data_IF_616486662393
#
_entry.id   IF_616486662393
#
_cell.length_a   1.000
_cell.length_b   1.000
_cell.length_c   1.000
_cell.angle_alpha   90.00
_cell.angle_beta   90.00
_cell.angle_gamma   90.00
#
_symmetry.space_group_name_H-M   'P 1'
#
loop_
_entity.id
_entity.type
_entity.pdbx_description
1 polymer ?
#
# COMPACT_ATOMS: atom_id res chain seq x y z
N UNK A 1 19.23 9.35 1.95
CA UNK A 1 19.80 9.44 2.38
C UNK A 1 19.16 9.18 4.13
N UNK A 2 19.91 8.45 4.78
CA UNK A 2 19.03 7.78 6.04
C UNK A 2 20.54 7.98 6.90
N UNK A 3 19.43 8.86 7.47
CA UNK A 3 19.95 9.46 9.26
C UNK A 3 20.20 8.19 10.16
N UNK A 4 21.25 8.14 10.32
CA UNK A 4 21.59 6.80 11.32
C UNK A 4 21.94 7.51 12.65
N UNK A 5 21.10 7.54 13.44
CA UNK A 5 21.22 7.64 15.11
C UNK A 5 22.85 7.00 15.34
N UNK A 6 23.66 7.88 15.54
CA UNK A 6 24.82 6.85 15.66
C UNK A 6 25.31 6.54 17.28
N UNK A 7 24.35 6.74 18.22
CA UNK A 7 24.47 5.93 19.17
C UNK A 7 23.99 4.89 19.76
N UNK A 8 25.01 4.10 19.47
CA UNK A 8 25.29 1.93 19.49
C UNK A 8 24.64 1.99 20.88
N UNK A 9 23.47 1.47 20.84
CA UNK A 9 23.17 0.78 21.94
C UNK A 9 21.72 1.59 23.29
N UNK A 10 21.38 2.80 22.86
CA UNK A 10 20.46 3.71 23.55
C UNK A 10 19.18 3.61 22.71
N UNK A 11 18.60 2.73 22.64
CA UNK A 11 16.89 2.87 22.06
C UNK A 11 16.48 4.42 22.46
N UNK A 12 16.48 5.36 21.98
CA UNK A 12 15.96 6.64 22.17
C UNK A 12 14.68 6.44 22.91
N UNK A 13 14.02 7.11 23.96
CA UNK A 13 13.61 7.02 24.98
C UNK A 13 11.84 7.13 24.05
N UNK A 14 10.78 6.94 24.47
CA UNK A 14 10.02 6.85 23.88
C UNK A 14 9.52 8.05 23.67
N UNK A 15 9.49 8.85 22.87
CA UNK A 15 9.32 10.47 22.95
C UNK A 15 7.88 10.80 23.22
N UNK A 16 7.18 11.45 24.92
CA UNK A 16 5.98 12.03 25.25
C UNK A 16 6.41 13.48 24.75
N UNK A 17 5.79 14.10 23.75
CA UNK A 17 6.09 15.48 23.42
C UNK A 17 4.25 16.11 24.46
N UNK A 18 4.68 17.10 24.98
CA UNK A 18 3.94 18.14 25.20
C UNK A 18 4.41 19.11 24.70
N UNK A 19 4.34 19.60 23.57
CA UNK A 19 4.81 21.10 23.24
C UNK A 19 3.74 22.05 22.73
N UNK A 20 3.49 22.76 23.07
CA UNK A 20 1.84 23.75 22.37
C UNK A 20 2.69 24.59 21.45
N UNK A 21 3.12 23.92 20.42
CA UNK A 21 2.77 24.82 18.95
C UNK A 21 1.58 24.79 18.67
N UNK A 22 1.27 26.55 17.99
CA UNK A 22 -0.01 26.59 17.54
C UNK A 22 0.46 27.10 16.03
N UNK A 23 0.57 26.42 15.24
CA UNK A 23 0.53 27.09 13.65
C UNK A 23 -0.32 28.13 13.85
N UNK A 24 0.47 29.47 13.44
CA UNK A 24 -0.43 30.59 12.97
C UNK A 24 -0.73 30.26 11.51
N UNK A 25 -1.72 31.09 11.03
CA UNK A 25 -2.17 31.43 9.38
C UNK A 25 -0.81 31.68 8.35
N UNK A 26 -0.16 32.58 9.31
CA UNK A 26 1.20 32.79 8.42
C UNK A 26 2.17 31.72 8.24
N UNK A 27 2.66 31.05 9.04
CA UNK A 27 3.62 29.87 9.38
C UNK A 27 2.82 28.82 8.38
N UNK A 28 1.71 28.59 8.42
CA UNK A 28 1.20 27.60 7.31
C UNK A 28 0.90 28.32 5.83
N UNK A 29 0.39 29.65 5.81
CA UNK A 29 0.68 29.79 4.68
C UNK A 29 2.19 29.84 3.91
N UNK A 30 3.33 29.68 4.28
CA UNK A 30 4.50 29.81 4.33
C UNK A 30 4.98 28.67 3.81
N UNK A 31 4.15 27.57 3.80
CA UNK A 31 4.14 26.15 3.71
C UNK A 31 3.60 26.04 2.47
N UNK A 32 2.56 26.39 1.99
CA UNK A 32 1.99 25.94 0.78
C UNK A 32 2.35 26.05 -0.58
N UNK A 33 3.95 27.09 -0.67
CA UNK A 33 4.49 26.64 -2.06
C UNK A 33 5.73 25.03 -1.36
N UNK A 34 5.62 24.80 -0.34
CA UNK A 34 6.68 23.37 -0.22
C UNK A 34 5.80 22.63 -0.40
N UNK A 35 4.25 22.74 0.18
CA UNK A 35 3.51 21.25 0.03
C UNK A 35 3.10 20.89 -1.42
N UNK A 36 2.21 22.12 -2.13
CA UNK A 36 2.66 21.89 -3.59
C UNK A 36 4.08 21.49 -4.28
N UNK A 37 5.46 22.05 -3.99
CA UNK A 37 6.72 20.93 -4.58
C UNK A 37 6.46 20.03 -4.22
N UNK A 38 6.07 19.19 -3.09
CA UNK A 38 5.86 17.92 -2.17
C UNK A 38 5.61 17.17 -3.06
N UNK A 39 3.77 18.00 -3.64
CA UNK A 39 2.45 16.77 -4.01
C UNK A 39 3.34 17.16 -5.45
N UNK A 40 4.05 17.83 -6.10
CA UNK A 40 4.40 17.60 -7.68
C UNK A 40 5.28 16.73 -7.85
N UNK A 41 6.48 17.08 -6.99
CA UNK A 41 7.42 15.82 -6.96
C UNK A 41 7.09 14.38 -6.68
N UNK A 42 6.12 14.52 -5.52
CA UNK A 42 5.22 13.27 -5.84
C UNK A 42 4.77 12.21 -6.55
N UNK A 43 3.99 12.92 -7.58
CA UNK A 43 3.46 12.91 -8.87
C UNK A 43 4.20 12.34 -9.85
N UNK A 44 5.13 13.57 -10.62
CA UNK A 44 5.73 13.12 -11.19
C UNK A 44 7.22 11.78 -11.11
N UNK A 45 7.54 11.70 -9.56
CA UNK A 45 8.16 10.48 -9.64
C UNK A 45 7.50 9.38 -10.00
N UNK A 46 8.46 8.59 -10.21
CA UNK A 46 8.17 7.47 -10.98
C UNK A 46 7.30 6.08 -9.88
N UNK A 47 6.16 5.31 -10.35
CA UNK A 47 6.09 5.76 -11.83
C UNK A 47 4.94 7.08 -11.37
N UNK A 48 5.07 7.58 -12.36
CA UNK A 48 4.58 9.29 -12.70
C UNK A 48 2.58 8.78 -12.46
N UNK A 49 2.25 9.77 -11.71
CA UNK A 49 0.49 9.79 -11.45
C UNK A 49 0.24 11.19 -11.42
N UNK A 50 0.12 11.89 -12.13
CA UNK A 50 -0.15 13.52 -12.33
C UNK A 50 -1.67 13.43 -11.65
N UNK A 51 -2.59 12.58 -11.96
CA UNK A 51 -3.65 12.35 -12.29
C UNK A 51 -4.13 12.46 -10.39
N UNK A 52 -3.62 12.15 -9.54
CA UNK A 52 -3.19 12.03 -8.20
C UNK A 52 -3.00 13.29 -7.27
N UNK A 53 -2.48 14.28 -7.77
CA UNK A 53 -0.78 15.88 -7.55
C UNK A 53 -2.14 16.31 -6.77
N UNK A 54 -3.99 16.49 -6.73
CA UNK A 54 -4.58 17.20 -5.90
C UNK A 54 -4.73 16.46 -4.70
N UNK A 55 -5.09 15.45 -4.90
CA UNK A 55 -5.65 14.70 -3.78
C UNK A 55 -3.96 14.40 -2.53
N UNK A 56 -2.73 14.52 -3.32
CA UNK A 56 -1.40 14.34 -2.59
C UNK A 56 -1.42 15.73 -1.99
N UNK A 57 -1.78 16.86 -2.59
CA UNK A 57 -2.03 18.40 -2.23
C UNK A 57 -2.75 18.28 -0.49
N UNK A 58 -3.67 17.93 -1.01
CA UNK A 58 -4.66 17.63 0.23
C UNK A 58 -4.34 16.86 1.42
N UNK A 59 -3.76 15.70 0.96
CA UNK A 59 -3.06 14.93 1.99
C UNK A 59 -1.90 15.40 2.91
N UNK A 60 -1.10 16.25 2.27
CA UNK A 60 -0.18 16.73 2.65
C UNK A 60 -0.58 18.17 3.64
N UNK A 61 -1.50 18.39 3.11
CA UNK A 61 -2.23 19.71 3.78
C UNK A 61 -2.57 19.53 5.25
N UNK A 62 -3.48 17.75 5.27
CA UNK A 62 -3.81 17.04 6.38
C UNK A 62 -2.19 16.74 7.60
N UNK A 63 -1.81 16.10 6.82
CA UNK A 63 -0.09 16.55 7.46
C UNK A 63 0.16 17.75 8.69
N UNK A 64 0.36 18.55 7.72
CA UNK A 64 0.33 19.81 8.41
C UNK A 64 -0.06 19.86 9.49
N UNK A 65 -1.47 20.17 9.39
CA UNK A 65 -2.75 20.36 10.61
C UNK A 65 -2.28 19.42 11.46
N UNK A 66 -2.17 17.79 11.40
CA UNK A 66 -2.27 17.18 12.08
C UNK A 66 -1.04 16.89 13.37
N UNK A 67 0.37 17.12 12.47
CA UNK A 67 1.64 16.71 13.13
C UNK A 67 2.11 18.01 13.25
N UNK A 68 1.97 18.96 12.54
CA UNK A 68 2.46 20.66 13.01
C UNK A 68 2.39 20.95 14.04
N UNK A 69 1.11 20.88 15.03
CA UNK A 69 1.15 21.08 16.16
C UNK A 69 2.05 20.01 17.50
N UNK A 70 3.05 19.10 16.99
CA UNK A 70 3.94 18.05 17.55
C UNK A 70 5.40 18.77 17.72
N UNK A 71 5.14 19.84 17.10
CA UNK A 71 6.91 20.35 16.45
C UNK A 71 6.96 20.90 18.03
N UNK A 72 8.43 21.28 18.38
CA UNK A 72 8.65 21.86 19.61
C UNK A 72 9.65 22.91 18.88
N UNK A 73 9.44 24.19 19.29
CA UNK A 73 10.47 24.72 18.87
C UNK A 73 11.48 25.19 19.97
N UNK A 74 11.43 24.38 21.05
CA UNK A 74 12.46 24.54 21.80
C UNK A 74 13.38 23.08 22.03
N UNK A 75 12.93 22.33 21.43
CA UNK A 75 14.05 21.15 20.91
C UNK A 75 15.49 21.22 21.06
N UNK A 76 15.91 20.43 21.61
CA UNK A 76 17.60 20.23 21.81
C UNK A 76 18.30 20.18 20.28
N UNK A 77 17.60 19.81 19.32
CA UNK A 77 18.51 19.83 18.13
C UNK A 77 18.54 21.29 17.27
N UNK A 78 17.72 22.05 17.51
CA UNK A 78 17.46 23.34 16.78
C UNK A 78 17.08 23.03 15.59
N UNK A 79 15.77 22.10 15.33
CA UNK A 79 15.62 21.88 14.06
C UNK A 79 14.45 23.04 13.70
N UNK A 80 14.34 23.37 12.01
CA UNK A 80 13.53 24.65 11.99
C UNK A 80 12.11 23.86 11.51
N UNK A 81 11.18 23.86 11.51
CA UNK A 81 9.94 23.75 11.36
C UNK A 81 9.51 22.78 10.36
N UNK A 82 10.06 23.55 9.15
CA UNK A 82 10.02 23.00 7.66
C UNK A 82 11.45 22.01 7.97
N UNK A 83 12.06 21.34 8.76
CA UNK A 83 12.88 20.33 9.14
C UNK A 83 12.30 19.21 9.80
N UNK A 84 11.53 19.46 10.77
CA UNK A 84 10.27 18.54 11.36
C UNK A 84 9.40 17.80 10.28
N UNK A 85 8.61 18.74 9.76
CA UNK A 85 7.55 18.71 8.66
C UNK A 85 7.71 17.99 7.50
N UNK A 86 8.35 18.37 6.63
CA UNK A 86 9.04 17.77 5.44
C UNK A 86 9.27 16.26 5.50
N UNK A 87 10.05 15.13 6.01
CA UNK A 87 9.96 14.63 5.84
C UNK A 87 8.17 13.14 6.56
N UNK A 88 7.66 13.77 7.13
CA UNK A 88 6.84 13.69 7.90
C UNK A 88 5.30 13.86 6.55
N UNK A 89 5.29 14.81 5.64
CA UNK A 89 4.37 15.11 4.84
C UNK A 89 5.37 13.97 3.23
N UNK A 90 6.47 14.05 3.19
CA UNK A 90 7.37 13.52 1.88
C UNK A 90 6.97 12.04 2.65
N UNK A 91 6.88 11.16 3.65
CA UNK A 91 6.59 9.86 4.15
C UNK A 91 5.22 9.41 3.82
N UNK A 92 4.08 10.69 4.42
CA UNK A 92 3.04 10.24 4.11
C UNK A 92 1.92 9.97 2.64
N UNK A 93 2.95 10.67 1.71
CA UNK A 93 2.84 11.42 0.31
C UNK A 93 3.26 9.92 -0.28
N UNK A 94 4.22 9.46 -0.15
CA UNK A 94 4.65 8.38 -0.52
C UNK A 94 4.07 7.18 -0.57
N UNK A 95 3.65 6.74 0.80
CA UNK A 95 3.00 5.99 1.41
C UNK A 95 1.37 6.26 0.36
N UNK A 96 0.79 7.10 0.48
CA UNK A 96 -0.56 7.28 -0.20
C UNK A 96 -0.54 6.99 -1.42
N UNK A 97 0.77 7.29 -2.56
CA UNK A 97 1.10 7.29 -4.00
C UNK A 97 1.28 5.55 -4.07
N UNK A 98 1.85 5.03 -3.09
CA UNK A 98 1.84 3.37 -2.83
C UNK A 98 0.54 2.81 -3.29
N UNK A 99 0.05 3.51 -2.13
CA UNK A 99 -1.65 2.40 -1.98
C UNK A 99 -2.41 3.05 -3.00
N UNK A 100 -2.61 4.01 -4.13
CA UNK A 100 -2.88 4.04 -5.17
C UNK A 100 -2.34 3.38 -6.16
N UNK A 101 -1.33 3.08 -6.40
CA UNK A 101 -0.58 2.36 -7.62
C UNK A 101 -1.23 0.83 -7.28
N UNK A 102 -1.19 0.33 -6.32
CA UNK A 102 -1.49 -0.95 -5.55
C UNK A 102 -3.07 -0.94 -6.19
N UNK A 103 -3.55 -0.07 -5.58
CA UNK A 103 -5.18 -0.22 -6.31
C UNK A 103 -5.29 -0.48 -7.77
N UNK A 104 -4.78 0.90 -8.66
CA UNK A 104 -4.91 0.99 -10.08
C UNK A 104 -4.65 -0.60 -10.48
N UNK A 105 -3.15 -1.18 -10.06
CA UNK A 105 -2.91 -2.17 -10.31
C UNK A 105 -4.14 -3.38 -10.15
N UNK A 106 -4.80 -3.29 -9.10
CA UNK A 106 -5.83 -4.53 -8.91
C UNK A 106 -7.17 -3.98 -10.02
N UNK A 107 -7.23 -2.91 -10.14
CA UNK A 107 -8.49 -2.30 -11.41
C UNK A 107 -8.22 -2.43 -12.85
N UNK A 108 -7.09 -2.67 -13.25
CA UNK A 108 -6.21 -3.18 -13.98
C UNK A 108 -6.60 -4.62 -14.56
N UNK A 109 -7.66 -5.46 -15.31
CA UNK A 109 -7.15 -6.54 -15.80
C UNK A 109 -6.11 -6.06 -17.14
N UNK A 110 -5.23 -7.32 -17.83
CA UNK A 110 -4.36 -6.94 -18.65
C UNK A 110 -5.09 -6.29 -20.09
N UNK A 111 -4.88 -5.25 -20.22
CA UNK A 111 -5.41 -4.78 -21.52
C UNK A 111 -4.56 -5.70 -22.33
N UNK A 112 -4.41 -6.83 -22.90
CA UNK A 112 -3.41 -7.36 -23.99
C UNK A 112 -3.21 -6.61 -25.06
N UNK A 113 -1.96 -6.95 -25.50
CA UNK A 113 -1.50 -6.02 -26.77
C UNK A 113 -2.30 -5.53 -28.09
N UNK A 114 -2.16 -4.62 -29.02
CA UNK A 114 -2.35 -4.11 -29.75
C UNK A 114 -3.83 -3.30 -30.34
N UNK A 115 -3.21 -2.11 -30.75
CA UNK A 115 -3.84 -1.54 -32.16
C UNK A 115 -3.11 0.08 -32.12
N UNK A 116 -1.99 -0.52 -33.17
CA UNK A 116 -1.56 1.18 -34.14
C UNK A 116 -3.21 1.11 -35.26
N UNK A 117 -3.91 2.02 -35.16
CA UNK A 117 -4.14 2.53 -36.53
C UNK A 117 -4.57 4.03 -36.02
N UNK A 118 -3.25 4.84 -37.06
CA UNK A 118 -3.92 6.24 -37.32
C UNK A 118 -5.16 6.49 -38.23
N UNK A 119 -5.78 7.35 -38.13
CA UNK A 119 -7.30 7.82 -39.24
C UNK A 119 -8.23 8.68 -38.86
N UNK A 120 -7.58 9.94 -38.95
CA UNK A 120 -8.62 11.61 -38.87
C UNK A 120 -9.86 11.08 -39.61
N UNK A 121 -10.42 11.63 -39.61
CA UNK A 121 -11.87 12.20 -40.28
C UNK A 121 -13.11 11.68 -39.86
N UNK A 122 -14.07 12.38 -38.75
CA UNK A 122 -15.08 13.24 -38.78
C UNK A 122 -16.58 12.21 -39.41
N UNK A 123 -17.41 11.90 -38.23
CA UNK A 123 -18.95 11.97 -37.93
C UNK A 123 -19.72 11.14 -37.05
N UNK A 124 -19.84 11.87 -35.75
CA UNK A 124 -20.89 11.30 -35.17
C UNK A 124 -22.46 11.05 -35.73
N UNK A 125 -22.96 10.17 -35.72
CA UNK A 125 -23.82 10.57 -35.26
C UNK A 125 -24.26 9.18 -33.82
N UNK A 126 -24.25 9.02 -32.53
CA UNK A 126 -25.38 8.72 -32.12
C UNK A 126 -25.40 7.10 -32.03
N UNK A 127 -24.29 6.43 -31.13
CA UNK A 127 -24.07 4.86 -30.19
C UNK A 127 -24.51 5.10 -28.81
N UNK A 128 -25.09 5.05 -28.80
CA UNK A 128 -26.06 4.60 -27.59
C UNK A 128 -27.27 3.95 -28.13
N UNK A 129 -27.08 2.61 -27.19
CA UNK A 129 -27.59 1.56 -27.56
C UNK A 129 -26.97 0.11 -28.02
N UNK A 130 -25.96 0.45 -28.66
CA UNK A 130 -25.28 -0.97 -29.45
C UNK A 130 -24.46 -1.95 -28.37
N UNK A 131 -24.28 -1.53 -27.24
CA UNK A 131 -23.02 -2.28 -26.37
C UNK A 131 -23.62 -3.22 -24.86
N UNK A 132 -24.66 -3.42 -24.64
CA UNK A 132 -25.45 -4.24 -23.94
C UNK A 132 -25.44 -5.68 -25.02
N UNK A 133 -24.96 -6.09 -25.86
CA UNK A 133 -25.44 -6.99 -26.59
C UNK A 133 -24.22 -8.59 -26.86
N UNK A 134 -22.43 -7.84 -26.36
CA UNK A 134 -21.61 -8.77 -26.39
C UNK A 134 -21.26 -8.72 -24.78
N UNK A 135 -22.11 -9.49 -24.09
CA UNK A 135 -22.16 -9.77 -23.04
C UNK A 135 -21.02 -11.83 -23.53
N UNK A 136 -20.06 -11.78 -23.29
CA UNK A 136 -18.94 -12.64 -23.32
C UNK A 136 -19.70 -13.41 -22.35
N UNK A 137 -20.30 -14.86 -23.28
CA UNK A 137 -20.59 -15.92 -21.97
C UNK A 137 -19.85 -16.48 -20.90
N UNK A 138 -20.40 -15.95 -19.76
CA UNK A 138 -20.06 -15.83 -18.31
C UNK A 138 -19.81 -17.38 -18.13
N UNK A 139 -20.57 -18.45 -18.72
CA UNK A 139 -20.31 -19.67 -17.98
C UNK A 139 -18.69 -20.12 -18.81
N UNK A 140 -17.72 -19.80 -19.94
CA UNK A 140 -17.11 -20.18 -19.80
C UNK A 140 -15.44 -20.11 -18.99
N UNK A 141 -16.04 -18.57 -18.36
CA UNK A 141 -14.78 -18.19 -16.76
C UNK A 141 -15.12 -19.46 -15.99
N UNK A 142 -16.47 -19.58 -15.51
CA UNK A 142 -16.88 -20.39 -14.41
C UNK A 142 -15.94 -21.46 -14.58
N UNK A 143 -15.95 -22.43 -15.71
CA UNK A 143 -15.34 -23.62 -16.21
C UNK A 143 -13.44 -24.03 -15.62
N UNK A 144 -13.35 -22.79 -16.28
CA UNK A 144 -11.45 -21.89 -16.20
C UNK A 144 -11.49 -21.96 -14.67
N UNK A 145 -12.12 -21.55 -13.69
CA UNK A 145 -11.75 -21.00 -12.47
C UNK A 145 -12.67 -22.36 -12.01
N UNK A 146 -13.14 -22.93 -12.29
CA UNK A 146 -13.18 -24.19 -11.62
C UNK A 146 -11.88 -25.38 -11.71
N UNK A 147 -11.37 -25.59 -13.35
CA UNK A 147 -10.22 -25.79 -13.40
C UNK A 147 -9.02 -25.38 -12.72
N UNK A 148 -8.82 -24.04 -12.45
CA UNK A 148 -8.13 -23.23 -11.43
C UNK A 148 -8.04 -23.63 -9.83
N UNK A 149 -9.39 -23.82 -9.55
CA UNK A 149 -9.87 -24.56 -8.17
C UNK A 149 -9.54 -26.23 -8.03
N UNK A 150 -9.79 -26.72 -9.14
CA UNK A 150 -9.49 -28.56 -9.02
C UNK A 150 -7.76 -28.54 -8.90
N UNK A 151 -6.90 -27.50 -9.32
CA UNK A 151 -5.49 -27.69 -9.65
C UNK A 151 -4.86 -27.19 -8.33
N UNK A 152 -5.61 -25.92 -7.56
CA UNK A 152 -4.93 -25.51 -6.49
C UNK A 152 -5.00 -26.20 -5.31
N UNK A 153 -6.63 -27.23 -4.99
CA UNK A 153 -6.82 -28.31 -4.10
C UNK A 153 -5.35 -29.19 -4.15
N UNK A 154 -5.29 -29.72 -5.43
CA UNK A 154 -4.25 -30.84 -5.75
C UNK A 154 -2.84 -30.32 -5.07
N UNK A 155 -2.61 -28.88 -5.75
CA UNK A 155 -1.15 -28.49 -5.00
C UNK A 155 -1.14 -28.34 -3.61
N UNK A 156 -2.28 -27.78 -3.00
CA UNK A 156 -2.26 -27.66 -1.54
C UNK A 156 -1.86 -27.99 -0.52
N UNK A 157 -1.83 -30.05 -0.66
CA UNK A 157 -1.02 -30.58 0.15
C UNK A 157 0.83 -30.48 0.04
N UNK A 158 0.90 -30.46 -1.30
CA UNK A 158 2.34 -30.18 -1.01
C UNK A 158 3.09 -28.34 -1.05
N UNK A 159 1.89 -27.84 -1.30
CA UNK A 159 2.62 -26.23 -0.44
C UNK A 159 2.27 -26.23 1.09
N UNK A 160 1.20 -27.35 1.40
CA UNK A 160 1.23 -27.50 2.78
C UNK A 160 2.65 -28.04 3.49
N UNK A 161 3.01 -29.08 2.77
CA UNK A 161 4.35 -29.86 3.17
C UNK A 161 5.62 -28.97 3.40
N UNK A 162 5.73 -27.49 2.75
CA UNK A 162 6.67 -26.54 3.24
C UNK A 162 6.38 -26.16 4.66
N UNK A 163 5.52 -26.33 5.00
CA UNK A 163 4.76 -25.11 6.38
C UNK A 163 5.26 -26.45 7.60
N UNK A 164 5.89 -25.88 8.74
CA UNK A 164 6.08 -26.49 10.12
C UNK A 164 4.92 -27.04 10.33
N UNK A 165 4.85 -27.47 11.58
CA UNK A 165 3.38 -27.87 12.20
C UNK A 165 2.88 -27.04 12.66
N UNK A 166 3.29 -25.88 13.47
CA UNK A 166 3.02 -24.89 14.40
C UNK A 166 3.08 -24.14 13.07
N UNK A 167 3.66 -23.85 11.66
CA UNK A 167 3.41 -22.41 10.77
C UNK A 167 1.70 -23.35 10.22
N UNK A 168 1.51 -24.61 10.01
CA UNK A 168 0.14 -25.25 9.49
C UNK A 168 -0.95 -24.42 10.56
N UNK A 169 -0.78 -24.90 11.63
CA UNK A 169 -1.60 -24.53 12.58
C UNK A 169 -2.38 -23.09 12.06
N UNK A 170 -1.34 -21.99 12.30
CA UNK A 170 -1.44 -20.61 11.98
C UNK A 170 -2.16 -20.52 10.70
N UNK A 171 -1.38 -21.38 9.41
CA UNK A 171 -2.66 -20.86 8.38
C UNK A 171 -3.65 -21.42 8.37
N UNK A 172 -4.19 -22.59 9.21
CA UNK A 172 -5.63 -22.99 9.37
C UNK A 172 -6.29 -21.72 10.30
N UNK A 173 -5.61 -21.38 10.84
CA UNK A 173 -6.56 -19.87 11.69
C UNK A 173 -6.63 -18.80 10.80
N UNK A 174 -5.72 -19.19 9.50
CA UNK A 174 -5.83 -17.82 8.63
C UNK A 174 -6.68 -18.11 7.82
N UNK A 175 -7.26 -19.32 7.25
CA UNK A 175 -7.97 -20.06 6.18
C UNK A 175 -9.89 -19.28 7.08
N UNK A 176 -9.68 -20.04 8.30
CA UNK A 176 -11.01 -19.19 8.85
C UNK A 176 -10.84 -18.09 9.18
N UNK A 177 -11.08 -17.00 8.22
CA UNK A 177 -10.52 -15.48 8.79
C UNK A 177 -10.37 -15.29 9.56
N UNK A 178 -9.89 -15.84 10.91
CA UNK A 178 -9.43 -15.26 12.09
C UNK A 178 -8.15 -14.12 11.74
N UNK A 179 -8.19 -12.97 12.73
CA UNK A 179 -7.86 -11.60 13.51
C UNK A 179 -6.37 -12.11 14.26
N UNK A 180 -5.14 -11.43 13.84
CA UNK A 180 -3.88 -12.21 13.92
C UNK A 180 -4.21 -11.90 15.83
N UNK A 181 -5.01 -11.47 16.37
CA UNK A 181 -5.24 -11.31 18.08
C UNK A 181 -5.76 -12.46 18.58
N UNK A 182 -6.78 -12.70 17.59
CA UNK A 182 -7.36 -14.08 17.87
C UNK A 182 -6.54 -15.12 17.49
N UNK A 183 -5.73 -15.07 16.40
CA UNK A 183 -4.57 -16.05 16.38
C UNK A 183 -3.89 -16.41 17.37
N UNK A 184 -3.53 -15.41 18.21
CA UNK A 184 -2.76 -15.21 19.32
C UNK A 184 -3.03 -16.14 20.59
N UNK A 185 -4.30 -15.63 20.99
CA UNK A 185 -5.16 -15.96 21.70
C UNK A 185 -5.67 -17.92 22.04
N UNK A 186 -5.82 -18.13 20.52
CA UNK A 186 -6.19 -19.71 20.24
C UNK A 186 -5.14 -20.48 20.45
N UNK A 187 -3.78 -19.93 19.91
CA UNK A 187 -2.81 -20.44 19.94
C UNK A 187 -1.40 -20.37 21.08
N UNK A 188 -1.93 -19.27 22.19
CA UNK A 188 -1.88 -19.20 23.41
C UNK A 188 -0.24 -18.18 22.94
N UNK A 189 0.28 -17.57 22.00
CA UNK A 189 1.10 -17.28 22.11
C UNK A 189 1.48 -15.55 21.75
N UNK A 190 1.94 -14.57 21.65
CA UNK A 190 2.29 -13.31 21.60
C UNK A 190 2.10 -12.75 19.89
N UNK A 191 1.62 -11.56 20.53
CA UNK A 191 0.40 -11.45 19.22
C UNK A 191 1.90 -11.00 18.22
N UNK A 192 3.06 -10.39 18.79
CA UNK A 192 4.26 -10.60 17.85
C UNK A 192 5.12 -11.62 17.13
N UNK A 193 5.10 -13.13 18.02
CA UNK A 193 4.98 -14.05 17.34
C UNK A 193 4.49 -14.67 16.31
N UNK A 194 3.09 -14.17 16.42
CA UNK A 194 2.42 -14.81 15.63
C UNK A 194 2.70 -13.23 14.57
N UNK A 195 2.30 -12.62 14.22
CA UNK A 195 2.96 -11.74 13.42
C UNK A 195 4.41 -12.42 12.57
N UNK A 196 5.32 -13.09 13.17
CA UNK A 196 6.55 -13.30 12.36
C UNK A 196 6.24 -15.03 11.74
N UNK A 197 5.15 -15.86 12.02
CA UNK A 197 4.87 -16.96 11.49
C UNK A 197 4.04 -15.97 10.53
N UNK A 198 3.08 -15.62 10.58
CA UNK A 198 2.18 -15.44 9.50
C UNK A 198 2.67 -14.85 7.98
N UNK A 199 4.06 -13.60 8.71
CA UNK A 199 4.85 -13.27 7.75
C UNK A 199 5.99 -14.74 7.12
N UNK A 200 6.45 -15.41 7.50
CA UNK A 200 6.81 -16.69 7.50
C UNK A 200 5.71 -17.39 6.79
N UNK A 201 5.35 -18.08 6.90
CA UNK A 201 3.56 -18.85 5.96
C UNK A 201 3.25 -18.23 4.96
N UNK A 202 3.12 -17.13 4.90
CA UNK A 202 3.03 -15.93 3.54
C UNK A 202 4.49 -16.08 2.58
N UNK A 203 5.48 -16.03 3.33
CA UNK A 203 6.71 -16.15 2.38
C UNK A 203 6.89 -17.51 1.65
N UNK A 204 6.61 -18.21 2.46
CA UNK A 204 6.74 -20.00 2.34
C UNK A 204 6.24 -20.34 0.93
N UNK A 205 5.00 -20.08 1.03
CA UNK A 205 3.38 -20.64 0.14
C UNK A 205 3.61 -19.85 -1.21
N UNK A 206 4.21 -18.21 -1.20
CA UNK A 206 4.33 -17.65 -2.05
C UNK A 206 5.43 -17.89 -2.99
N UNK A 207 7.03 -18.30 -2.37
CA UNK A 207 7.74 -19.03 -2.79
C UNK A 207 7.57 -20.55 -3.67
N UNK A 208 6.81 -21.13 -2.80
CA UNK A 208 6.35 -22.77 -3.22
C UNK A 208 4.86 -22.54 -4.15
N UNK A 209 4.32 -21.25 -4.04
CA UNK A 209 3.56 -21.40 -5.50
C UNK A 209 3.88 -20.87 -6.70
N UNK A 210 5.45 -19.85 -6.76
CA UNK A 210 6.00 -19.24 -7.63
C UNK A 210 6.41 -20.97 -8.41
N UNK A 211 7.37 -21.34 -7.41
CA UNK A 211 7.73 -22.67 -7.95
C UNK A 211 6.91 -23.70 -8.86
N UNK A 212 5.77 -23.60 -8.17
CA UNK A 212 4.54 -24.98 -8.62
C UNK A 212 4.13 -24.08 -9.77
N UNK A 213 4.26 -22.84 -10.40
CA UNK A 213 3.45 -22.13 -11.13
C UNK A 213 2.77 -21.37 -11.03
N UNK A 214 2.05 -21.78 -9.80
CA UNK A 214 0.48 -20.92 -9.32
C UNK A 214 0.29 -19.57 -8.91
N UNK A 215 1.56 -18.77 -8.85
CA UNK A 215 1.76 -17.33 -9.11
C UNK A 215 3.29 -16.85 -9.57
N UNK A 216 3.05 -15.79 -9.91
CA UNK A 216 3.79 -14.99 -10.74
C UNK A 216 4.95 -14.37 -10.21
#
# INVERSE_FOLDING_TARGET
>A
MKLRCQLKGIKCPRYKHQGVFHPDDETVKRLLPDLNWCANCMASATPQCPDIRDDLLQIASLVLVEKGPKFNSTHRSGASFGTFIRPQICGTLKNAKEKELLHNRRELPHADEGCDLSGDVDAEPNRDIGWWHEVSDTHSEFEEKLVQDISFQETLPELLQTLTAREREVFACLREDQQNHEIAETLKLSKGRVSQLVKKVTLKLTYAGQRLGLSE
#
